data_IF_085147808181
#
_entry.id   IF_085147808181
#
_cell.length_a   1.000
_cell.length_b   1.000
_cell.length_c   1.000
_cell.angle_alpha   90.00
_cell.angle_beta   90.00
_cell.angle_gamma   90.00
#
_symmetry.space_group_name_H-M   'P 1'
#
loop_
_entity.id
_entity.type
_entity.pdbx_description
1 polymer ?
#
# COMPACT_ATOMS: atom_id res chain seq x y z
N UNK A 1 -9.41 16.04 -33.06
CA UNK A 1 -7.56 16.26 -32.28
C UNK A 1 -8.07 16.87 -30.52
N UNK A 2 -9.01 17.49 -30.31
CA UNK A 2 -9.24 18.05 -29.34
C UNK A 2 -9.98 16.91 -28.39
N UNK A 3 -10.54 16.36 -28.30
CA UNK A 3 -11.01 15.03 -27.80
C UNK A 3 -10.32 14.29 -27.54
N UNK A 4 -9.37 13.49 -28.39
CA UNK A 4 -8.16 12.71 -27.94
C UNK A 4 -7.35 13.70 -27.34
N UNK A 5 -7.04 14.42 -27.19
CA UNK A 5 -6.18 15.07 -26.27
C UNK A 5 -6.92 15.36 -24.83
N UNK A 6 -8.19 15.59 -24.73
CA UNK A 6 -8.61 15.61 -23.19
C UNK A 6 -9.30 14.34 -23.24
N UNK A 7 -8.87 13.07 -23.66
CA UNK A 7 -9.06 12.06 -23.05
C UNK A 7 -7.68 11.75 -22.60
N UNK A 8 -6.67 11.79 -22.83
CA UNK A 8 -4.86 11.88 -22.53
C UNK A 8 -4.56 12.40 -21.56
N UNK A 9 -5.29 13.50 -21.48
CA UNK A 9 -5.42 14.63 -19.74
C UNK A 9 -5.97 13.98 -19.03
N UNK A 10 -7.15 13.33 -19.07
CA UNK A 10 -7.80 12.74 -18.00
C UNK A 10 -7.58 11.84 -17.70
N UNK A 11 -6.88 11.24 -18.18
CA UNK A 11 -6.06 9.64 -18.22
C UNK A 11 -5.18 9.41 -16.98
N UNK A 12 -3.84 10.70 -17.65
CA UNK A 12 -2.96 10.92 -17.28
C UNK A 12 -2.96 11.47 -15.69
N UNK A 13 -4.27 12.02 -15.69
CA UNK A 13 -4.51 13.23 -14.17
C UNK A 13 -4.75 11.93 -13.19
N UNK A 14 -5.67 10.96 -13.74
CA UNK A 14 -5.90 9.81 -12.93
C UNK A 14 -4.72 9.08 -12.37
N UNK A 15 -3.86 8.86 -13.46
CA UNK A 15 -2.77 8.16 -13.20
C UNK A 15 -1.84 8.73 -12.57
N UNK A 16 -1.42 10.00 -12.41
CA UNK A 16 -0.44 10.68 -11.45
C UNK A 16 -0.85 10.92 -10.42
N UNK A 17 -2.60 11.27 -10.06
CA UNK A 17 -3.05 11.28 -8.81
C UNK A 17 -2.69 9.59 -8.03
N UNK A 18 -2.71 8.57 -8.58
CA UNK A 18 -2.56 7.58 -8.09
C UNK A 18 -1.57 7.06 -7.97
N UNK A 19 -0.44 7.65 -8.42
CA UNK A 19 1.21 7.48 -8.30
C UNK A 19 0.96 8.47 -6.97
N UNK A 20 0.87 10.07 -6.79
CA UNK A 20 0.66 10.85 -5.67
C UNK A 20 0.40 9.52 -4.76
N UNK A 21 -1.38 9.23 -4.30
CA UNK A 21 -1.48 8.44 -3.10
C UNK A 21 -0.42 7.14 -2.93
N UNK A 22 0.05 6.40 -4.03
CA UNK A 22 1.08 5.64 -3.57
C UNK A 22 2.52 5.82 -3.09
N UNK A 23 2.96 6.96 -3.75
CA UNK A 23 3.89 7.93 -2.73
C UNK A 23 3.78 7.78 -1.24
N UNK A 24 2.71 8.59 -1.16
CA UNK A 24 1.76 9.04 0.18
C UNK A 24 2.24 7.64 1.04
N UNK A 25 1.57 6.65 0.22
CA UNK A 25 1.22 5.40 1.39
C UNK A 25 2.65 5.14 1.88
N UNK A 26 3.79 5.09 0.60
CA UNK A 26 4.91 4.45 0.67
C UNK A 26 5.34 5.14 2.26
N UNK A 27 5.36 6.59 1.97
CA UNK A 27 6.12 7.64 3.46
C UNK A 27 5.47 6.83 5.05
N UNK A 28 4.00 6.43 4.84
CA UNK A 28 3.69 5.99 5.99
C UNK A 28 3.94 4.49 5.98
N UNK A 29 4.18 3.54 5.12
CA UNK A 29 4.77 2.34 5.62
C UNK A 29 6.09 2.30 6.17
N UNK A 30 6.74 3.51 5.34
CA UNK A 30 8.32 3.68 5.70
C UNK A 30 8.70 3.95 7.67
N UNK A 31 7.24 5.06 8.05
CA UNK A 31 7.16 5.36 8.91
C UNK A 31 6.93 4.21 9.75
N UNK A 32 6.17 3.11 9.84
CA UNK A 32 5.98 1.96 10.40
C UNK A 32 7.05 0.80 10.64
N UNK A 33 8.14 1.14 9.78
CA UNK A 33 8.91 0.23 9.38
C UNK A 33 9.49 -0.03 11.09
N UNK A 34 9.90 1.13 11.94
CA UNK A 34 10.15 0.17 13.52
C UNK A 34 9.09 -0.23 14.24
N UNK A 35 7.85 0.10 13.66
CA UNK A 35 6.82 -0.32 14.70
C UNK A 35 6.48 -2.06 14.21
N UNK A 36 6.40 -2.28 12.84
CA UNK A 36 5.79 -2.98 12.06
C UNK A 36 7.08 -4.17 12.04
N UNK A 37 7.06 -6.06 11.83
CA UNK A 37 8.12 -6.36 11.53
C UNK A 37 7.97 -6.37 10.07
N UNK A 38 9.04 -6.61 9.97
CA UNK A 38 9.69 -6.89 8.76
C UNK A 38 9.09 -7.90 7.37
N UNK A 39 8.76 -8.57 7.78
CA UNK A 39 7.71 -9.60 6.91
C UNK A 39 6.23 -8.24 6.62
N UNK A 40 5.67 -8.32 7.98
CA UNK A 40 4.37 -7.66 7.40
C UNK A 40 4.78 -6.28 6.72
N UNK A 41 5.76 -5.58 7.02
CA UNK A 41 6.13 -4.08 5.91
C UNK A 41 6.25 -4.47 4.53
N UNK A 42 6.90 -5.77 4.83
CA UNK A 42 7.37 -6.43 2.99
C UNK A 42 6.25 -6.73 2.18
N UNK A 43 5.29 -7.69 3.06
CA UNK A 43 4.07 -8.22 2.55
C UNK A 43 3.07 -7.16 2.19
N UNK A 44 2.99 -5.78 3.35
CA UNK A 44 2.21 -4.55 2.55
C UNK A 44 2.50 -3.56 1.61
N UNK A 45 3.58 -3.40 1.79
CA UNK A 45 4.31 -2.92 0.50
C UNK A 45 4.39 -3.32 -0.81
N UNK A 46 4.62 -4.80 -0.91
CA UNK A 46 4.63 -5.19 -2.40
C UNK A 46 3.13 -5.15 -2.95
N UNK A 47 2.44 -5.40 -1.85
CA UNK A 47 0.41 -5.77 -2.18
C UNK A 47 0.17 -4.29 -2.49
N UNK A 48 0.05 -2.90 -1.54
CA UNK A 48 -0.06 -2.06 -2.18
C UNK A 48 0.72 -1.49 -3.22
N UNK A 49 1.55 -1.95 -3.50
CA UNK A 49 2.13 -1.27 -5.15
C UNK A 49 1.80 -2.11 -5.79
N UNK A 50 1.21 -3.43 -6.11
CA UNK A 50 0.69 -4.39 -6.96
C UNK A 50 -0.60 -3.56 -7.18
N UNK A 51 -1.15 -3.43 -5.89
CA UNK A 51 -2.27 -3.00 -6.73
C UNK A 51 -2.88 -1.46 -6.91
N UNK A 52 -1.81 -0.85 -6.99
CA UNK A 52 -1.62 0.66 -7.38
C UNK A 52 -0.84 0.75 -9.24
N UNK A 53 -0.41 -0.58 -9.78
CA UNK A 53 -0.26 -0.76 -10.83
C UNK A 53 -1.30 -1.37 -11.22
N UNK A 54 -1.86 -2.27 -10.72
CA UNK A 54 -3.20 -3.07 -11.22
C UNK A 54 -4.09 -1.54 -11.58
N UNK A 55 -4.31 -0.53 -10.93
CA UNK A 55 -5.12 0.41 -10.47
C UNK A 55 -5.37 1.17 -11.53
N UNK A 56 -3.67 1.93 -12.07
CA UNK A 56 -3.18 2.45 -12.91
C UNK A 56 -3.61 1.91 -14.41
N UNK A 57 -3.14 0.57 -14.88
CA UNK A 57 -2.99 -0.03 -16.04
C UNK A 57 -5.04 -0.85 -16.24
N UNK A 58 -5.57 -0.93 -15.20
CA UNK A 58 -6.85 -1.97 -15.42
C UNK A 58 -8.09 -0.38 -15.78
N UNK A 59 -8.99 -0.15 -16.68
CA UNK A 59 -9.81 0.07 -16.53
C UNK A 59 -11.02 -0.18 -16.95
N UNK A 60 -10.92 -1.42 -16.26
CA UNK A 60 -12.23 -2.49 -15.70
C UNK A 60 -13.41 -2.32 -14.55
N UNK A 61 -14.17 -2.66 -15.18
CA UNK A 61 -15.76 -2.54 -14.33
C UNK A 61 -14.85 -2.84 -12.68
N UNK A 62 -15.34 -1.87 -11.73
CA UNK A 62 -14.82 -2.41 -10.17
C UNK A 62 -15.14 -3.65 -9.68
N UNK A 63 -16.16 -4.25 -10.03
CA UNK A 63 -15.97 -5.75 -9.31
C UNK A 63 -15.19 -6.55 -9.55
N UNK A 64 -14.44 -6.94 -11.07
CA UNK A 64 -13.56 -8.24 -11.30
C UNK A 64 -12.56 -7.26 -11.23
N UNK A 65 -12.08 -6.00 -10.95
CA UNK A 65 -11.23 -5.73 -10.40
C UNK A 65 -10.53 -6.03 -9.06
N UNK A 66 -11.56 -5.95 -8.17
CA UNK A 66 -11.20 -6.20 -6.94
C UNK A 66 -11.00 -7.92 -6.53
N UNK A 67 -12.56 -9.01 -7.56
CA UNK A 67 -11.64 -9.90 -7.64
C UNK A 67 -10.16 -10.27 -7.74
N UNK A 68 -9.49 -10.23 -8.82
CA UNK A 68 -8.29 -10.34 -9.19
C UNK A 68 -7.04 -9.05 -8.18
N UNK A 69 -7.73 -8.08 -7.78
CA UNK A 69 -6.26 -7.73 -6.68
C UNK A 69 -6.71 -8.79 -5.31
N UNK A 70 -7.98 -9.17 -4.62
CA UNK A 70 -7.93 -9.93 -4.07
C UNK A 70 -6.94 -11.26 -4.31
N UNK A 71 -7.36 -11.69 -5.46
CA UNK A 71 -6.66 -13.15 -6.03
C UNK A 71 -4.97 -12.65 -5.71
N UNK A 72 -4.19 -11.33 -6.16
CA UNK A 72 -3.01 -11.16 -6.31
C UNK A 72 -2.66 -10.98 -4.98
N UNK A 73 -3.33 -10.61 -4.12
CA UNK A 73 -2.93 -9.84 -2.33
C UNK A 73 -2.97 -11.50 -1.77
N UNK A 74 -3.75 -12.52 -1.78
CA UNK A 74 -3.54 -14.03 -1.33
C UNK A 74 -2.68 -14.61 -2.04
N UNK A 75 -2.04 -14.53 -3.09
CA UNK A 75 -1.00 -15.00 -4.21
C UNK A 75 0.11 -14.66 -3.33
N UNK A 76 0.57 -12.85 -3.21
CA UNK A 76 2.10 -12.14 -2.41
C UNK A 76 1.75 -12.48 -0.85
N UNK A 77 0.82 -12.94 -0.14
CA UNK A 77 0.62 -13.07 1.38
C UNK A 77 1.74 -14.86 1.23
N UNK A 78 1.09 -15.59 0.52
CA UNK A 78 1.42 -17.23 0.56
C UNK A 78 2.70 -17.05 0.46
N UNK A 79 3.29 -16.20 -0.81
CA UNK A 79 4.56 -16.44 -1.48
C UNK A 79 5.53 -15.66 -0.32
N UNK A 80 5.01 -14.66 0.77
CA UNK A 80 6.06 -14.28 1.55
C UNK A 80 6.30 -14.86 2.75
N UNK A 81 5.06 -15.87 2.91
CA UNK A 81 5.16 -16.80 4.28
C UNK A 81 6.20 -17.69 4.07
N UNK A 82 6.31 -18.51 2.94
CA UNK A 82 7.47 -18.91 2.11
C UNK A 82 8.64 -19.01 1.99
N UNK A 83 9.04 -17.73 1.70
CA UNK A 83 10.25 -16.95 1.77
C UNK A 83 10.62 -16.19 2.89
N UNK A 84 9.86 -15.76 4.01
CA UNK A 84 10.06 -15.83 5.31
C UNK A 84 10.37 -16.71 5.93
N UNK A 85 9.78 -17.98 5.59
CA UNK A 85 10.34 -19.41 6.48
C UNK A 85 8.76 -19.34 7.46
N UNK A 86 8.49 -18.28 7.36
CA UNK A 86 7.10 -18.77 8.79
C UNK A 86 5.92 -19.97 8.76
N UNK A 87 6.34 -20.43 6.90
CA UNK A 87 5.44 -21.67 6.13
C UNK A 87 6.37 -22.50 5.62
N UNK A 88 6.27 -23.47 5.85
CA UNK A 88 7.06 -24.91 5.45
C UNK A 88 6.17 -25.68 4.68
N UNK A 89 5.41 -25.36 3.60
CA UNK A 89 4.46 -26.91 2.72
C UNK A 89 4.95 -28.55 3.13
N UNK A 90 4.24 -29.12 4.29
CA UNK A 90 4.69 -29.78 4.61
C UNK A 90 3.35 -30.66 4.58
N UNK A 91 3.60 -32.45 4.33
CA UNK A 91 2.33 -32.90 4.28
C UNK A 91 1.26 -32.90 2.69
N UNK A 92 0.24 -33.66 3.00
CA UNK A 92 -0.94 -33.18 2.12
C UNK A 92 -1.50 -31.80 1.86
N UNK A 93 -2.36 -31.81 0.86
CA UNK A 93 -2.86 -30.42 -0.17
C UNK A 93 -3.53 -29.63 0.98
N UNK A 94 -4.43 -30.47 1.56
CA UNK A 94 -5.58 -30.27 3.01
C UNK A 94 -4.73 -29.43 4.34
N UNK A 95 -3.96 -30.57 4.37
CA UNK A 95 -2.93 -29.69 5.86
C UNK A 95 -2.32 -28.15 4.83
N UNK A 96 -1.47 -28.65 4.36
CA UNK A 96 -0.85 -27.36 3.84
C UNK A 96 -1.93 -26.07 3.29
N UNK A 97 -3.17 -26.34 3.32
CA UNK A 97 -4.46 -25.29 3.51
C UNK A 97 -4.62 -24.46 4.84
N UNK A 98 -4.56 -25.79 5.97
CA UNK A 98 -5.36 -25.43 6.89
C UNK A 98 -3.69 -24.26 7.64
N UNK A 99 -2.43 -25.14 7.39
CA UNK A 99 -1.56 -24.37 7.90
C UNK A 99 -1.27 -22.91 7.50
N UNK A 100 -1.81 -22.66 5.97
CA UNK A 100 -1.54 -21.69 5.27
C UNK A 100 -2.77 -19.99 6.21
N UNK A 101 -3.78 -20.94 6.41
CA UNK A 101 -4.70 -20.49 7.23
C UNK A 101 -5.22 -20.01 8.47
N UNK A 102 -3.91 -20.90 9.37
CA UNK A 102 -3.84 -20.26 10.44
C UNK A 102 -2.43 -19.64 10.90
N UNK A 103 -1.60 -19.34 9.52
CA UNK A 103 -0.40 -18.53 9.32
C UNK A 103 -0.52 -17.18 9.30
N UNK A 104 -1.10 -17.76 7.93
CA UNK A 104 -1.81 -16.25 7.14
C UNK A 104 -2.49 -14.96 8.08
N UNK A 105 -3.29 -15.38 9.12
CA UNK A 105 -4.65 -14.39 10.05
C UNK A 105 -3.97 -12.83 9.91
N UNK A 106 -2.88 -12.72 11.12
CA UNK A 106 -2.05 -11.55 11.39
C UNK A 106 -1.78 -10.57 10.15
N UNK A 107 -1.05 -11.33 9.40
CA UNK A 107 -0.35 -10.53 7.97
C UNK A 107 -1.82 -10.27 7.19
N UNK A 108 -3.02 -10.88 6.58
CA UNK A 108 -4.16 -10.76 6.29
C UNK A 108 -5.02 -9.27 6.92
N UNK A 109 -5.20 -9.11 8.15
CA UNK A 109 -5.57 -8.05 8.54
C UNK A 109 -5.10 -6.78 7.88
N UNK A 110 -3.51 -6.94 8.10
CA UNK A 110 -2.99 -5.35 8.07
C UNK A 110 -2.74 -5.02 5.93
N UNK A 111 -2.76 -5.83 5.11
CA UNK A 111 -2.91 -5.93 3.79
C UNK A 111 -4.13 -5.65 3.53
N UNK A 112 -5.42 -5.83 3.97
CA UNK A 112 -6.28 -5.73 3.89
C UNK A 112 -7.34 -4.58 4.28
N UNK A 113 -6.44 -4.10 5.16
CA UNK A 113 -6.17 -2.70 6.03
C UNK A 113 -5.75 -1.72 5.09
N UNK A 114 -4.17 -1.75 4.57
CA UNK A 114 -3.75 -0.69 3.74
C UNK A 114 -4.62 -0.98 2.14
N UNK A 115 -5.21 -1.99 1.95
CA UNK A 115 -5.47 -1.95 0.63
C UNK A 115 -6.87 -1.37 0.89
N UNK A 116 -7.79 -1.44 1.49
CA UNK A 116 -9.13 -0.73 1.74
C UNK A 116 -8.80 0.80 1.82
N UNK A 117 -7.84 0.99 2.59
CA UNK A 117 -7.40 2.52 2.55
C UNK A 117 -7.21 2.88 1.66
N UNK A 118 -6.38 2.45 0.62
CA UNK A 118 -5.39 2.83 -0.38
C UNK A 118 -7.29 2.92 -1.60
N UNK A 119 -7.26 2.29 -2.01
CA UNK A 119 -8.56 1.89 -2.62
C UNK A 119 -9.53 2.72 -2.28
N UNK A 120 -10.01 2.87 -1.42
CA UNK A 120 -10.72 4.63 -0.49
C UNK A 120 -10.52 5.92 -0.63
N UNK A 121 -9.07 5.82 -1.07
CA UNK A 121 -8.22 6.86 -1.01
C UNK A 121 -8.40 7.44 -2.43
N UNK A 122 -7.96 6.24 -3.80
CA UNK A 122 -8.20 6.41 -4.74
C UNK A 122 -9.69 6.93 -5.11
N UNK A 123 -10.34 6.24 -4.35
CA UNK A 123 -12.05 6.71 -4.92
C UNK A 123 -12.16 8.25 -4.20
N UNK A 124 -11.85 8.54 -3.62
CA UNK A 124 -12.27 10.30 -2.93
C UNK A 124 -11.19 10.94 -3.61
N UNK A 125 -10.33 10.85 -4.25
CA UNK A 125 -9.70 11.91 -4.77
C UNK A 125 -9.81 11.61 -6.15
N UNK A 126 -10.58 12.23 -6.42
CA UNK A 126 -11.29 12.37 -7.62
C UNK A 126 -11.30 13.75 -8.37
N UNK A 127 -10.81 15.07 -7.90
CA UNK A 127 -10.42 16.72 -8.40
C UNK A 127 -8.88 16.63 -7.98
N UNK A 128 -8.63 18.35 -8.21
CA UNK A 128 -7.71 18.62 -8.10
C UNK A 128 -7.89 19.56 -6.71
N UNK A 129 -8.69 19.85 -5.93
CA UNK A 129 -8.98 20.32 -4.76
C UNK A 129 -8.65 19.09 -3.60
N UNK A 130 -9.15 18.18 -4.00
CA UNK A 130 -9.48 16.93 -2.69
C UNK A 130 -8.00 16.71 -2.85
N UNK A 131 -6.94 16.54 -3.71
CA UNK A 131 -5.62 16.19 -4.17
C UNK A 131 -5.15 16.99 -3.46
N UNK A 132 -4.73 18.57 -3.11
CA UNK A 132 -4.14 19.22 -2.55
C UNK A 132 -4.89 19.55 -0.91
N UNK A 133 -6.01 18.94 -0.70
CA UNK A 133 -6.07 19.25 0.70
C UNK A 133 -5.04 17.65 1.32
N UNK A 134 -5.22 16.53 0.54
CA UNK A 134 -4.79 15.23 1.33
C UNK A 134 -3.68 15.17 1.19
N UNK A 135 -2.76 16.09 0.13
CA UNK A 135 -1.33 16.22 0.24
C UNK A 135 -1.02 17.45 1.60
N UNK A 136 -1.83 18.69 1.70
CA UNK A 136 -1.78 19.14 2.56
C UNK A 136 -2.01 18.57 4.46
N UNK A 137 -2.64 17.52 4.26
CA UNK A 137 -3.19 16.90 5.16
C UNK A 137 -2.41 16.00 6.41
N UNK A 138 -1.35 15.65 5.00
CA UNK A 138 -0.16 14.77 5.29
C UNK A 138 0.71 14.90 5.36
N UNK A 139 1.28 16.49 4.84
CA UNK A 139 2.33 16.99 5.31
C UNK A 139 2.48 17.66 6.77
N UNK A 140 0.83 17.98 7.01
CA UNK A 140 0.43 18.63 8.77
C UNK A 140 0.55 17.00 9.48
N UNK A 141 0.50 15.99 9.18
CA UNK A 141 0.36 14.30 9.92
C UNK A 141 2.10 14.66 10.04
N UNK A 142 3.00 14.20 9.12
CA UNK A 142 4.31 14.12 8.91
C UNK A 142 5.05 15.06 9.57
N UNK A 143 4.89 17.01 9.54
CA UNK A 143 5.60 17.93 10.31
C UNK A 143 5.13 17.26 11.77
N UNK A 144 3.56 17.23 12.21
CA UNK A 144 3.62 16.49 13.77
C UNK A 144 4.33 16.02 14.25
N UNK A 145 4.35 14.91 13.32
CA UNK A 145 4.99 13.19 13.65
C UNK A 145 6.41 13.79 13.87
N UNK A 146 7.05 14.68 13.24
CA UNK A 146 8.65 14.98 13.05
C UNK A 146 8.83 16.10 14.45
N UNK A 147 7.96 17.17 14.87
CA UNK A 147 8.08 17.50 15.91
C UNK A 147 8.22 16.74 17.08
N UNK A 148 7.85 15.42 17.61
CA UNK A 148 7.84 14.55 18.32
C UNK A 148 9.15 13.50 18.48
N UNK A 149 10.03 14.32 17.38
CA UNK A 149 10.93 13.12 17.47
C UNK A 149 12.23 13.92 18.36
N UNK A 150 13.02 13.05 19.43
CA UNK A 150 14.28 13.57 19.86
C UNK A 150 15.25 14.13 18.79
N UNK A 151 16.03 15.00 18.75
CA UNK A 151 16.75 15.64 18.02
C UNK A 151 18.22 15.31 18.93
N UNK A 152 18.43 14.21 18.85
CA UNK A 152 20.13 14.31 19.48
C UNK A 152 21.17 15.38 18.33
N UNK A 153 21.00 16.63 19.35
CA UNK A 153 21.92 17.72 18.55
C UNK A 153 23.24 17.11 19.09
N UNK A 154 24.11 17.66 17.77
CA UNK A 154 25.62 17.25 17.16
C UNK A 154 26.44 17.13 18.49
N UNK A 155 27.06 15.64 19.04
CA UNK A 155 27.77 15.59 20.24
C UNK A 155 29.12 16.36 20.04
N UNK A 156 29.06 17.09 18.97
CA UNK A 156 30.17 18.28 18.80
C UNK A 156 30.78 18.90 19.32
N UNK A 157 29.10 19.64 19.89
CA UNK A 157 29.39 21.31 20.38
C UNK A 157 29.50 21.07 21.89
N UNK A 158 29.63 19.86 22.37
CA UNK A 158 29.29 19.31 23.57
C UNK A 158 31.35 19.23 24.49
N UNK A 159 32.37 19.55 24.04
CA UNK A 159 33.03 19.33 23.89
C UNK A 159 34.26 20.51 24.73
#
# INVERSE_FOLDING_TARGET
>A
MKKWFHSLSNSLFRSLSLLWIWIIFLQWISYMEPIWYQETNSMVLISITLIAIMEMILPFKYGYRILIEALMVLYIIHKQLVNYWIYMPSGTTFERMVQFASNMTPYLWFVIAAWALFALTAKWINNQRRILLFIGANLIAFAVLDSFTMSVLWPEVAG
#
